data_IF_843848557691
#
_entry.id   IF_843848557691
#
_cell.length_a   1.000
_cell.length_b   1.000
_cell.length_c   1.000
_cell.angle_alpha   90.00
_cell.angle_beta   90.00
_cell.angle_gamma   90.00
#
_symmetry.space_group_name_H-M   'P 1'
#
loop_
_entity.id
_entity.type
_entity.pdbx_description
1 polymer ?
#
# COMPACT_ATOMS: atom_id res chain seq x y z
N UNK A 1 -40.96 -35.28 46.98
CA UNK A 1 -39.37 -35.43 46.43
C UNK A 1 -39.46 -35.78 45.21
N UNK A 2 -40.64 -36.43 44.73
CA UNK A 2 -40.75 -37.25 43.61
C UNK A 2 -40.35 -35.59 42.13
N UNK A 3 -41.00 -34.47 41.87
CA UNK A 3 -41.16 -34.10 40.68
C UNK A 3 -40.16 -33.06 40.44
N UNK A 4 -38.78 -32.93 41.43
CA UNK A 4 -37.88 -32.12 41.47
C UNK A 4 -36.98 -33.05 40.46
N UNK A 5 -36.81 -34.32 40.71
CA UNK A 5 -35.56 -35.30 40.37
C UNK A 5 -35.88 -35.32 38.46
N UNK A 6 -37.42 -35.00 38.05
CA UNK A 6 -37.95 -35.28 36.81
C UNK A 6 -37.34 -33.92 35.84
N UNK A 7 -37.49 -32.76 36.53
CA UNK A 7 -37.12 -31.58 35.87
C UNK A 7 -35.31 -31.57 34.86
N UNK A 8 -34.94 -31.81 36.64
CA UNK A 8 -33.54 -32.19 36.41
C UNK A 8 -33.03 -33.15 35.23
N UNK A 9 -34.13 -34.26 35.27
CA UNK A 9 -33.52 -35.33 34.30
C UNK A 9 -33.74 -34.81 33.12
N UNK A 10 -34.64 -34.25 32.58
CA UNK A 10 -35.05 -33.56 31.31
C UNK A 10 -33.91 -32.95 30.72
N UNK A 11 -33.42 -31.88 31.73
CA UNK A 11 -32.78 -31.48 31.28
C UNK A 11 -31.12 -31.83 31.39
N UNK A 12 -30.84 -32.70 32.15
CA UNK A 12 -29.52 -33.70 31.82
C UNK A 12 -29.57 -34.33 30.22
N UNK A 13 -30.94 -35.13 29.84
CA UNK A 13 -31.09 -35.22 28.54
C UNK A 13 -31.19 -33.98 27.58
N UNK A 14 -31.30 -33.15 27.90
CA UNK A 14 -31.84 -31.79 27.06
C UNK A 14 -30.05 -31.56 26.55
N UNK A 15 -29.38 -31.45 27.63
CA UNK A 15 -28.20 -30.42 27.52
C UNK A 15 -26.73 -31.82 27.34
N UNK A 16 -27.11 -33.19 27.59
CA UNK A 16 -26.19 -34.31 26.75
C UNK A 16 -26.95 -34.30 25.26
N UNK A 17 -28.44 -33.84 24.67
CA UNK A 17 -28.61 -33.94 23.54
C UNK A 17 -27.87 -32.82 22.78
N UNK A 18 -28.06 -31.32 22.99
CA UNK A 18 -27.53 -30.07 22.81
C UNK A 18 -25.83 -30.60 22.75
N UNK A 19 -25.25 -31.45 23.79
CA UNK A 19 -24.31 -31.27 23.44
C UNK A 19 -23.25 -32.34 22.59
N UNK A 20 -24.07 -33.22 22.30
CA UNK A 20 -23.92 -33.99 20.96
C UNK A 20 -24.02 -33.79 19.92
N UNK A 21 -24.67 -32.77 19.84
CA UNK A 21 -25.31 -31.79 18.37
C UNK A 21 -24.07 -30.74 18.65
N UNK A 22 -24.10 -29.80 19.47
CA UNK A 22 -22.69 -29.09 19.26
C UNK A 22 -21.27 -29.61 18.89
N UNK A 23 -21.31 -30.53 19.42
CA UNK A 23 -19.93 -31.13 19.63
C UNK A 23 -20.19 -31.93 17.94
N UNK A 24 -21.03 -32.34 17.06
CA UNK A 24 -20.69 -32.96 16.08
C UNK A 24 -20.77 -31.78 14.85
N UNK A 25 -21.84 -30.56 15.08
CA UNK A 25 -21.93 -29.03 14.46
C UNK A 25 -20.57 -28.46 14.20
N UNK A 26 -19.86 -28.78 15.35
CA UNK A 26 -18.77 -28.03 15.70
C UNK A 26 -17.44 -28.39 14.41
N UNK A 27 -17.42 -29.62 14.71
CA UNK A 27 -16.30 -30.29 13.73
C UNK A 27 -16.77 -30.16 12.88
N UNK A 28 -18.15 -30.14 12.07
CA UNK A 28 -18.65 -29.52 10.40
C UNK A 28 -17.95 -28.15 10.45
N UNK A 29 -18.15 -27.18 11.37
CA UNK A 29 -18.16 -25.53 10.96
C UNK A 29 -17.08 -25.32 11.41
N UNK A 30 -16.31 -26.09 12.05
CA UNK A 30 -14.98 -25.98 11.68
C UNK A 30 -13.66 -26.48 10.27
N UNK A 31 -14.41 -27.58 10.06
CA UNK A 31 -13.95 -27.98 8.04
C UNK A 31 -14.18 -26.72 6.96
N UNK A 32 -16.11 -26.20 7.58
CA UNK A 32 -16.55 -25.31 6.74
C UNK A 32 -15.91 -24.02 6.63
N UNK A 33 -15.24 -23.60 8.38
CA UNK A 33 -14.62 -22.50 8.78
C UNK A 33 -13.21 -21.91 7.93
N UNK A 34 -12.80 -23.24 7.79
CA UNK A 34 -11.46 -23.53 7.19
C UNK A 34 -11.24 -23.36 5.91
N UNK A 35 -12.50 -24.26 5.05
CA UNK A 35 -12.23 -23.74 3.94
C UNK A 35 -12.93 -22.30 3.58
N UNK A 36 -13.47 -21.67 4.45
CA UNK A 36 -13.98 -20.16 4.22
C UNK A 36 -12.66 -19.67 4.01
N UNK A 37 -11.86 -19.68 5.41
CA UNK A 37 -10.61 -19.28 5.58
C UNK A 37 -9.24 -19.00 4.54
N UNK A 38 -9.69 -20.53 3.53
CA UNK A 38 -8.62 -20.48 2.45
C UNK A 38 -9.32 -19.86 1.62
N UNK A 39 -10.77 -19.89 1.62
CA UNK A 39 -11.04 -19.36 -0.04
C UNK A 39 -10.83 -17.37 0.01
N UNK A 40 -10.97 -17.24 1.54
CA UNK A 40 -10.85 -15.87 2.04
C UNK A 40 -9.44 -14.92 1.92
N UNK A 41 -8.42 -15.97 2.01
CA UNK A 41 -7.10 -15.54 2.07
C UNK A 41 -6.57 -15.68 0.62
N UNK A 42 -7.10 -16.80 -0.10
CA UNK A 42 -6.71 -16.92 -2.00
C UNK A 42 -7.18 -15.41 -2.66
N UNK A 43 -8.56 -14.99 -2.10
CA UNK A 43 -9.34 -13.66 -2.29
C UNK A 43 -8.67 -12.75 -2.21
N UNK A 44 -7.91 -12.16 -1.61
CA UNK A 44 -6.43 -11.37 -0.79
C UNK A 44 -5.54 -11.73 -1.42
N UNK A 45 -5.68 -10.31 -2.08
CA UNK A 45 -4.17 -9.56 -2.80
C UNK A 45 -2.58 -9.74 -2.78
N UNK A 46 -2.94 -11.01 -2.25
CA UNK A 46 -1.27 -11.75 -1.71
C UNK A 46 -0.24 -11.74 -2.70
N UNK A 47 0.82 -11.32 -2.75
CA UNK A 47 2.09 -11.46 -3.32
C UNK A 47 2.85 -12.41 -2.83
N UNK A 48 2.96 -13.32 -3.77
CA UNK A 48 3.65 -14.71 -3.63
C UNK A 48 5.17 -14.35 -3.23
N UNK A 49 6.07 -15.25 -2.61
CA UNK A 49 7.07 -14.98 -2.49
C UNK A 49 8.22 -14.91 -3.75
N UNK A 50 7.51 -15.90 -4.08
CA UNK A 50 8.26 -16.26 -5.84
C UNK A 50 8.20 -15.00 -6.88
N UNK A 51 6.89 -14.19 -6.60
CA UNK A 51 6.84 -13.18 -7.14
C UNK A 51 7.58 -11.95 -7.12
N UNK A 52 7.37 -11.55 -5.67
CA UNK A 52 7.91 -10.85 -5.02
C UNK A 52 9.97 -10.71 -5.33
N UNK A 53 10.37 -12.02 -5.05
CA UNK A 53 12.08 -12.45 -5.19
C UNK A 53 12.13 -11.98 -6.85
N UNK A 54 11.09 -12.45 -7.77
CA UNK A 54 11.17 -12.09 -9.05
C UNK A 54 10.93 -10.67 -9.81
N UNK A 55 10.34 -9.68 -8.84
CA UNK A 55 9.90 -8.65 -8.92
C UNK A 55 11.84 -7.81 -8.56
N UNK A 56 12.23 -8.48 -7.76
CA UNK A 56 13.46 -7.68 -6.75
C UNK A 56 14.64 -7.96 -7.54
N UNK A 57 14.40 -8.84 -8.61
CA UNK A 57 15.85 -9.56 -9.48
C UNK A 57 15.35 -8.91 -10.67
N UNK A 58 14.59 -8.21 -11.31
CA UNK A 58 14.28 -7.92 -12.20
C UNK A 58 14.49 -6.14 -12.10
N UNK A 59 14.17 -5.60 -10.83
CA UNK A 59 14.30 -4.50 -10.57
C UNK A 59 15.72 -4.14 -9.98
N UNK A 60 16.52 -4.93 -9.73
CA UNK A 60 17.61 -4.48 -9.20
C UNK A 60 18.46 -4.68 -10.68
N UNK A 61 18.12 -5.57 -11.67
CA UNK A 61 19.14 -5.71 -13.04
C UNK A 61 18.97 -4.33 -14.32
N UNK A 62 17.21 -3.86 -14.28
CA UNK A 62 17.09 -2.79 -14.19
C UNK A 62 17.69 -1.63 -13.42
N UNK A 63 18.04 -1.49 -12.20
CA UNK A 63 19.03 -0.15 -11.58
C UNK A 63 20.45 -0.65 -12.37
N UNK A 64 20.63 -1.65 -12.21
CA UNK A 64 21.95 -1.92 -13.16
C UNK A 64 22.62 -1.40 -14.23
N UNK A 65 21.67 -1.63 -15.45
CA UNK A 65 21.13 -1.10 -16.65
C UNK A 65 20.95 0.12 -16.88
N UNK A 66 20.47 0.63 -16.09
CA UNK A 66 20.27 2.34 -16.13
C UNK A 66 21.55 2.97 -15.71
N UNK A 67 22.47 2.86 -14.65
CA UNK A 67 23.75 3.17 -14.61
C UNK A 67 24.15 2.96 -15.45
N UNK A 68 24.30 1.97 -16.05
CA UNK A 68 24.95 1.83 -17.21
C UNK A 68 24.76 2.80 -18.49
N UNK A 69 23.63 2.75 -18.67
CA UNK A 69 23.08 3.60 -19.76
C UNK A 69 23.50 5.65 -19.52
N UNK A 70 23.60 5.82 -18.32
CA UNK A 70 23.83 7.19 -17.43
C UNK A 70 25.23 7.18 -17.75
N UNK A 71 26.18 6.34 -17.45
CA UNK A 71 27.78 6.16 -17.43
C UNK A 71 27.85 6.14 -19.02
N UNK A 72 27.14 5.56 -20.19
CA UNK A 72 27.26 5.81 -21.81
C UNK A 72 26.56 7.32 -21.99
N UNK A 73 25.71 7.66 -21.76
CA UNK A 73 24.77 9.00 -21.55
C UNK A 73 26.18 10.37 -21.57
N UNK A 74 26.42 9.97 -20.24
CA UNK A 74 27.53 11.00 -19.82
C UNK A 74 28.67 11.40 -21.32
N UNK A 75 29.55 10.02 -20.92
CA UNK A 75 30.26 9.70 -22.22
C UNK A 75 30.05 10.51 -23.15
N UNK A 76 29.05 10.35 -24.16
CA UNK A 76 28.34 10.29 -25.26
C UNK A 76 28.16 12.42 -25.31
N UNK A 77 27.38 12.73 -24.25
CA UNK A 77 27.13 14.02 -24.02
C UNK A 77 28.60 14.41 -23.93
N UNK A 78 29.48 14.24 -23.24
CA UNK A 78 30.71 14.84 -22.90
C UNK A 78 31.94 15.04 -24.29
N UNK A 79 31.35 14.22 -25.22
CA UNK A 79 31.90 14.20 -26.30
C UNK A 79 31.50 14.93 -27.27
N UNK A 80 29.83 15.42 -27.62
CA UNK A 80 28.90 16.08 -28.09
C UNK A 80 28.94 17.63 -27.91
N UNK A 81 29.39 17.34 -26.59
CA UNK A 81 29.59 18.99 -26.67
C UNK A 81 30.56 20.01 -26.75
N UNK A 82 30.44 20.49 -28.01
CA UNK A 82 31.39 21.69 -28.71
C UNK A 82 31.73 22.48 -27.59
N UNK A 83 32.74 22.08 -27.62
CA UNK A 83 33.66 23.24 -26.54
C UNK A 83 33.55 24.53 -27.24
N UNK A 84 33.20 25.00 -25.82
CA UNK A 84 32.37 26.32 -25.77
C UNK A 84 34.08 26.81 -25.63
N UNK A 85 34.27 28.18 -26.49
CA UNK A 85 35.10 28.62 -27.00
C UNK A 85 35.10 29.86 -25.68
N UNK A 86 36.38 30.35 -24.89
CA UNK A 86 36.78 30.99 -23.95
C UNK A 86 36.03 32.45 -24.36
N UNK A 87 34.30 32.86 -23.77
CA UNK A 87 34.09 34.02 -23.79
C UNK A 87 34.38 34.80 -22.25
N UNK A 88 35.78 35.83 -22.56
CA UNK A 88 36.05 36.59 -21.41
C UNK A 88 35.12 37.07 -20.93
N UNK A 89 35.27 37.16 -19.13
CA UNK A 89 35.25 37.90 -18.23
C UNK A 89 33.83 38.88 -18.95
N UNK A 90 32.74 39.10 -17.69
CA UNK A 90 32.23 40.42 -17.44
C UNK A 90 31.78 40.13 -16.16
N UNK A 91 32.42 40.73 -15.27
CA UNK A 91 32.30 40.83 -13.55
C UNK A 91 30.32 41.30 -13.11
N UNK A 92 30.43 41.77 -11.72
CA UNK A 92 28.92 40.75 -11.62
C UNK A 92 28.25 42.42 -11.43
N UNK A 93 27.67 42.75 -12.14
CA UNK A 93 26.69 43.69 -11.47
C UNK A 93 25.42 43.63 -10.28
N UNK A 94 25.88 43.70 -8.91
CA UNK A 94 25.66 44.48 -8.25
C UNK A 94 23.78 44.10 -7.53
N UNK A 95 23.70 43.83 -6.60
CA UNK A 95 22.37 43.84 -5.43
C UNK A 95 21.34 44.99 -5.77
N UNK A 96 20.57 45.10 -5.60
CA UNK A 96 19.25 45.68 -5.15
C UNK A 96 17.60 44.88 -5.24
N UNK A 97 18.05 44.50 -3.77
CA UNK A 97 16.57 44.72 -2.88
C UNK A 97 16.81 45.77 -2.14
N UNK A 98 15.46 46.30 -1.83
CA UNK A 98 14.72 45.78 -0.77
C UNK A 98 13.22 46.49 -1.31
N UNK A 99 12.13 46.62 -1.45
CA UNK A 99 11.46 46.66 0.16
C UNK A 99 10.15 45.48 -0.01
N UNK A 100 9.52 45.27 1.18
CA UNK A 100 7.78 44.93 1.34
C UNK A 100 6.96 46.23 1.68
N UNK A 101 6.12 46.17 1.05
CA UNK A 101 4.50 46.56 1.83
C UNK A 101 3.64 46.47 1.08
N UNK A 102 2.22 45.87 1.20
CA UNK A 102 0.71 46.37 1.54
C UNK A 102 0.33 45.02 0.76
N UNK A 103 -0.55 44.39 1.31
CA UNK A 103 -1.32 44.22 2.27
C UNK A 103 -3.06 44.99 2.02
N UNK A 104 -3.71 43.69 1.67
CA UNK A 104 -5.11 44.02 2.64
C UNK A 104 -6.25 44.25 0.76
N UNK A 105 -6.51 43.36 0.66
CA UNK A 105 -8.51 42.87 0.94
C UNK A 105 -9.60 44.06 0.15
N UNK A 106 -10.59 43.75 -0.01
CA UNK A 106 -11.48 43.10 -1.62
C UNK A 106 -12.59 44.35 -1.66
N UNK A 107 -12.98 43.91 -2.72
CA UNK A 107 -14.68 44.11 -3.38
C UNK A 107 -14.89 42.66 -5.03
N UNK A 108 -15.72 41.88 -4.48
CA UNK A 108 -17.11 41.67 -5.03
C UNK A 108 -17.80 42.62 -5.99
N UNK A 109 -18.46 41.73 -6.45
CA UNK A 109 -20.09 41.74 -7.39
C UNK A 109 -19.36 42.35 -9.08
N UNK A 110 -20.54 42.08 -9.71
CA UNK A 110 -21.63 41.62 -9.63
C UNK A 110 -22.26 40.73 -10.85
N UNK A 111 -23.07 39.65 -11.32
CA UNK A 111 -24.12 39.27 -11.07
C UNK A 111 -25.08 38.82 -13.10
N UNK A 112 -25.04 37.86 -13.17
CA UNK A 112 -26.37 37.48 -13.82
C UNK A 112 -25.41 37.23 -15.30
N UNK A 113 -26.15 35.93 -15.78
CA UNK A 113 -27.59 35.80 -16.51
C UNK A 113 -28.32 34.19 -16.29
#
# INVERSE_FOLDING_TARGET
MQSENRFFDDLAKMVNGIAGTVAGAGREAESAMRDRAKEWVGRMDFVSREEFEAVKKMAATARAEAEALKARLDKLEGVTKPAAAPKAAAAPKAAAKPAAKSAAKPAAKPKAK
#
